data_IF_886200358198
#
_entry.id   IF_886200358198
#
_cell.length_a   1.000
_cell.length_b   1.000
_cell.length_c   1.000
_cell.angle_alpha   90.00
_cell.angle_beta   90.00
_cell.angle_gamma   90.00
#
_symmetry.space_group_name_H-M   'P 1'
#
loop_
_entity.id
_entity.type
_entity.pdbx_description
1 polymer ?
#
# COMPACT_ATOMS: atom_id res chain seq x y z
N UNK A 1 2.58 -12.14 -59.51
CA UNK A 1 4.07 -12.63 -58.39
C UNK A 1 4.77 -11.58 -57.14
N UNK A 2 4.53 -10.37 -57.12
CA UNK A 2 4.66 -9.01 -56.48
C UNK A 2 3.95 -9.22 -55.35
N UNK A 3 2.84 -9.21 -55.21
CA UNK A 3 1.83 -9.11 -54.31
C UNK A 3 2.17 -10.38 -53.12
N UNK A 4 2.59 -11.76 -53.52
CA UNK A 4 2.92 -12.79 -52.39
C UNK A 4 4.34 -12.21 -52.09
N UNK A 5 5.06 -11.76 -52.28
CA UNK A 5 6.46 -10.84 -51.52
C UNK A 5 6.33 -9.66 -50.76
N UNK A 6 4.79 -8.99 -51.01
CA UNK A 6 4.92 -8.09 -50.38
C UNK A 6 4.47 -8.67 -49.36
N UNK A 7 3.30 -9.32 -48.92
CA UNK A 7 2.47 -9.87 -48.05
C UNK A 7 3.55 -10.74 -47.09
N UNK A 8 4.36 -11.66 -47.53
CA UNK A 8 5.67 -12.21 -46.72
C UNK A 8 6.50 -11.23 -46.00
N UNK A 9 6.51 -9.86 -46.59
CA UNK A 9 7.56 -8.97 -45.70
C UNK A 9 7.14 -8.57 -44.90
N UNK A 10 5.55 -7.81 -45.26
CA UNK A 10 4.60 -7.69 -43.94
C UNK A 10 4.43 -8.46 -42.75
N UNK A 11 4.33 -9.75 -42.94
CA UNK A 11 4.42 -10.69 -42.18
C UNK A 11 5.44 -11.15 -41.27
N UNK A 12 6.22 -10.90 -41.35
CA UNK A 12 7.52 -10.70 -40.89
C UNK A 12 8.01 -9.62 -39.97
N UNK A 13 8.24 -8.92 -40.77
CA UNK A 13 8.00 -7.17 -39.70
C UNK A 13 6.91 -7.52 -38.62
N UNK A 14 5.70 -7.46 -39.02
CA UNK A 14 4.52 -7.45 -37.82
C UNK A 14 4.74 -8.79 -36.60
N UNK A 15 5.25 -10.05 -37.40
CA UNK A 15 5.79 -11.10 -36.05
C UNK A 15 6.54 -10.60 -35.48
N UNK A 16 8.26 -9.51 -36.06
CA UNK A 16 9.06 -9.49 -35.23
C UNK A 16 8.53 -8.00 -34.35
N UNK A 17 7.55 -7.57 -34.25
CA UNK A 17 7.27 -6.42 -33.55
C UNK A 17 6.53 -6.85 -32.44
N UNK A 18 5.74 -7.86 -32.68
CA UNK A 18 4.82 -8.56 -31.59
C UNK A 18 5.74 -9.45 -30.87
N UNK A 19 6.92 -9.61 -31.10
CA UNK A 19 8.13 -10.73 -30.39
C UNK A 19 8.62 -9.32 -29.40
N UNK A 20 9.31 -8.41 -30.09
CA UNK A 20 9.90 -7.68 -29.12
C UNK A 20 8.55 -6.69 -28.16
N UNK A 21 7.41 -6.64 -28.59
CA UNK A 21 6.57 -6.56 -27.61
C UNK A 21 6.63 -7.23 -26.24
N UNK A 22 6.10 -8.45 -26.99
CA UNK A 22 6.21 -9.68 -25.89
C UNK A 22 7.76 -9.73 -24.76
N UNK A 23 8.37 -9.52 -25.74
CA UNK A 23 9.86 -9.77 -24.83
C UNK A 23 9.84 -8.21 -23.94
N UNK A 24 9.58 -7.07 -24.36
CA UNK A 24 9.72 -5.81 -23.47
C UNK A 24 8.92 -6.22 -22.20
N UNK A 25 7.30 -6.71 -22.25
CA UNK A 25 6.36 -7.02 -20.96
C UNK A 25 7.17 -7.73 -20.11
N UNK A 26 7.10 -9.13 -21.01
CA UNK A 26 8.26 -9.98 -20.09
C UNK A 26 8.97 -9.73 -19.07
N UNK A 27 10.23 -8.80 -19.60
CA UNK A 27 11.05 -8.57 -18.87
C UNK A 27 10.89 -7.51 -17.80
N UNK A 28 9.83 -6.34 -18.43
CA UNK A 28 9.44 -5.36 -17.88
C UNK A 28 8.97 -5.92 -16.07
N UNK A 29 7.81 -6.96 -16.06
CA UNK A 29 7.09 -7.82 -15.63
C UNK A 29 8.41 -8.58 -14.09
N UNK A 30 9.23 -9.07 -15.18
CA UNK A 30 10.39 -9.79 -13.88
C UNK A 30 10.81 -8.69 -13.24
N UNK A 31 11.36 -7.77 -13.56
CA UNK A 31 12.42 -6.60 -12.66
C UNK A 31 10.95 -5.86 -11.68
N UNK A 32 9.98 -5.88 -12.01
CA UNK A 32 8.57 -5.21 -11.35
C UNK A 32 8.33 -6.42 -10.28
N UNK A 33 8.27 -7.61 -10.26
CA UNK A 33 8.19 -8.31 -9.11
C UNK A 33 9.36 -8.42 -8.05
N UNK A 34 10.05 -8.77 -9.06
CA UNK A 34 12.14 -8.13 -8.44
C UNK A 34 11.50 -7.20 -7.31
N UNK A 35 11.34 -6.20 -7.67
CA UNK A 35 11.26 -4.81 -7.46
C UNK A 35 10.06 -4.56 -6.04
N UNK A 36 9.23 -4.91 -6.48
CA UNK A 36 7.98 -4.74 -5.44
C UNK A 36 8.28 -5.78 -4.28
N UNK A 37 8.82 -7.33 -4.63
CA UNK A 37 9.40 -7.79 -3.26
C UNK A 37 10.78 -7.41 -2.04
N UNK A 38 11.68 -6.65 -2.86
CA UNK A 38 12.55 -5.94 -2.77
C UNK A 38 12.61 -4.09 -1.81
N UNK A 39 11.08 -4.14 -2.43
CA UNK A 39 11.18 -2.51 -1.47
C UNK A 39 9.74 -2.97 -0.52
N UNK A 40 8.91 -3.75 -0.44
CA UNK A 40 7.89 -4.32 0.65
C UNK A 40 8.11 -5.73 0.57
N UNK A 41 8.98 -6.06 2.02
CA UNK A 41 9.44 -7.42 2.18
C UNK A 41 8.25 -8.53 3.28
N UNK A 42 7.47 -7.87 3.49
CA UNK A 42 6.25 -9.08 3.88
C UNK A 42 4.95 -8.66 3.13
N UNK A 43 4.88 -7.60 1.92
CA UNK A 43 3.32 -7.86 1.53
C UNK A 43 2.73 -8.52 1.43
N UNK A 44 1.97 -7.85 1.44
CA UNK A 44 0.31 -9.09 1.46
C UNK A 44 -0.53 -9.22 0.06
N UNK A 45 -1.20 -10.06 -0.09
CA UNK A 45 -2.11 -9.75 -1.30
C UNK A 45 -2.92 -8.65 -0.60
N UNK A 46 -3.87 -7.96 0.00
CA UNK A 46 -4.75 -6.88 0.25
C UNK A 46 -3.65 -6.32 0.19
N UNK A 47 -2.86 -5.38 0.54
CA UNK A 47 -1.81 -4.42 0.45
C UNK A 47 -1.27 -4.46 -1.30
N UNK A 48 -1.04 -5.67 -1.46
CA UNK A 48 -0.93 -5.10 -3.21
C UNK A 48 -2.26 -5.01 -4.05
N UNK A 49 -3.10 -5.62 -3.91
CA UNK A 49 -4.18 -4.66 -4.21
C UNK A 49 -4.89 -3.62 -3.87
N UNK A 50 -4.43 -3.33 -2.71
CA UNK A 50 -4.32 -1.13 -2.23
C UNK A 50 -3.27 -0.45 -2.97
N UNK A 51 -2.31 -1.37 -3.56
CA UNK A 51 -0.96 -0.35 -3.90
C UNK A 51 -1.82 -0.60 -5.51
N UNK A 52 -2.12 -1.05 -5.93
CA UNK A 52 -2.50 -1.44 -7.23
C UNK A 52 -4.22 -0.68 -7.78
N UNK A 53 -4.68 -0.52 -6.63
CA UNK A 53 -6.07 0.41 -6.78
C UNK A 53 -6.07 1.87 -6.36
N UNK A 54 -5.08 1.86 -5.16
CA UNK A 54 -5.28 3.44 -4.75
C UNK A 54 -4.39 4.34 -5.93
N UNK A 55 -5.02 5.98 -5.53
CA UNK A 55 -4.31 6.71 -6.57
C UNK A 55 -3.32 7.02 -6.63
N UNK A 56 -2.21 7.75 -7.68
CA UNK A 56 -0.76 7.40 -7.44
C UNK A 56 -0.87 9.30 -6.88
N UNK A 57 -1.47 10.00 -6.46
CA UNK A 57 -1.47 11.08 -5.48
C UNK A 57 -1.32 10.93 -4.64
N UNK A 58 0.41 11.87 -4.46
CA UNK A 58 0.75 11.91 -3.54
C UNK A 58 1.85 10.92 -2.41
N UNK A 59 2.12 9.72 -3.75
CA UNK A 59 3.15 8.89 -4.00
C UNK A 59 4.58 9.72 -3.89
N UNK A 60 5.34 9.08 -3.02
CA UNK A 60 6.54 9.64 -3.21
C UNK A 60 7.34 9.89 -4.44
N UNK A 61 7.67 10.78 -5.24
CA UNK A 61 8.81 10.56 -6.55
C UNK A 61 9.79 10.12 -6.12
N UNK A 62 10.64 10.03 -5.69
CA UNK A 62 11.71 8.84 -5.70
C UNK A 62 11.23 7.77 -5.95
N UNK A 63 10.38 7.07 -5.44
CA UNK A 63 9.91 5.64 -5.26
C UNK A 63 9.68 5.44 -6.88
N UNK A 64 8.89 6.77 -7.87
CA UNK A 64 9.00 6.76 -9.04
C UNK A 64 10.03 6.36 -9.92
N UNK A 65 10.97 7.60 -9.24
CA UNK A 65 12.33 7.36 -10.19
C UNK A 65 12.88 6.24 -9.78
N UNK A 66 12.90 5.62 -8.75
CA UNK A 66 13.69 4.24 -8.22
C UNK A 66 12.26 3.01 -9.13
N UNK A 67 12.06 2.69 -9.50
CA UNK A 67 11.09 1.98 -9.94
C UNK A 67 11.63 2.37 -11.31
N UNK A 68 11.38 3.22 -11.72
CA UNK A 68 12.11 4.09 -13.26
C UNK A 68 13.78 3.54 -13.55
N UNK A 69 14.53 3.55 -12.70
CA UNK A 69 15.88 3.13 -12.57
C UNK A 69 16.16 1.57 -12.37
N UNK A 70 15.80 0.79 -11.53
CA UNK A 70 15.48 0.13 -11.64
C UNK A 70 15.02 -1.23 -12.41
N UNK A 71 13.70 -0.78 -12.85
CA UNK A 71 12.81 -2.11 -13.77
C UNK A 71 12.78 -1.36 -15.02
N UNK A 72 12.79 -0.18 -15.47
CA UNK A 72 12.44 0.47 -16.73
C UNK A 72 13.91 0.84 -17.61
N UNK A 73 14.88 0.86 -17.05
CA UNK A 73 16.35 1.28 -17.69
C UNK A 73 16.92 0.10 -17.72
N UNK A 74 16.77 -1.23 -16.91
CA UNK A 74 17.64 -2.69 -17.55
C UNK A 74 16.59 -3.28 -18.40
N UNK A 75 15.38 -2.48 -18.36
CA UNK A 75 14.28 -3.22 -19.92
C UNK A 75 14.97 -2.87 -21.16
N UNK A 76 15.37 -1.26 -21.22
CA UNK A 76 15.64 -0.63 -22.08
C UNK A 76 17.27 -1.47 -22.75
N UNK A 77 18.01 -1.43 -21.54
CA UNK A 77 19.09 -1.70 -22.45
C UNK A 77 19.18 -3.31 -22.53
N UNK A 78 18.73 -4.23 -21.88
CA UNK A 78 18.11 -5.89 -22.34
C UNK A 78 17.85 -5.47 -23.94
N UNK A 79 16.82 -4.82 -24.15
CA UNK A 79 16.06 -4.61 -25.48
C UNK A 79 16.59 -4.20 -26.55
N UNK A 80 18.06 -2.83 -26.28
CA UNK A 80 18.89 -2.02 -26.53
C UNK A 80 20.11 -3.77 -27.65
N UNK A 81 20.36 -4.30 -26.54
CA UNK A 81 21.29 -5.38 -26.41
C UNK A 81 20.63 -6.54 -27.62
N UNK A 82 19.26 -7.27 -27.35
CA UNK A 82 18.94 -7.90 -28.41
C UNK A 82 18.72 -7.48 -29.69
N UNK A 83 18.24 -6.33 -29.88
CA UNK A 83 18.32 -5.41 -31.09
C UNK A 83 19.22 -5.09 -31.93
N UNK A 84 20.50 -5.05 -31.17
CA UNK A 84 21.82 -4.76 -31.82
C UNK A 84 22.44 -6.95 -32.12
N UNK A 85 22.09 -7.56 -31.32
CA UNK A 85 22.50 -8.78 -31.84
C UNK A 85 21.25 -9.39 -33.18
N UNK A 86 20.20 -8.67 -32.87
CA UNK A 86 19.26 -9.25 -34.30
C UNK A 86 19.45 -8.35 -35.56
N UNK A 87 20.43 -6.94 -35.30
CA UNK A 87 20.84 -5.98 -36.84
C UNK A 87 22.10 -6.87 -37.24
N UNK A 88 23.39 -7.45 -36.43
CA UNK A 88 24.93 -8.15 -36.32
C UNK A 88 24.25 -9.32 -37.55
N UNK A 89 22.96 -10.25 -36.04
CA UNK A 89 22.31 -11.34 -36.83
C UNK A 89 22.37 -11.40 -38.77
N UNK A 90 21.59 -10.18 -39.24
CA UNK A 90 21.44 -9.86 -40.32
C UNK A 90 22.21 -9.33 -41.07
N UNK A 91 23.05 -8.75 -41.07
CA UNK A 91 24.37 -8.15 -41.60
C UNK A 91 24.79 -9.26 -41.92
N UNK A 92 25.12 -10.43 -41.19
CA UNK A 92 25.91 -11.53 -41.30
C UNK A 92 25.37 -12.98 -41.52
N UNK A 93 24.15 -12.40 -42.57
CA UNK A 93 23.18 -13.69 -42.73
C UNK A 93 22.66 -14.77 -42.25
N UNK A 94 23.01 -14.29 -40.97
CA UNK A 94 22.77 -15.59 -39.74
C UNK A 94 21.14 -15.39 -39.41
N UNK A 95 20.62 -16.90 -39.17
CA UNK A 95 18.87 -16.82 -39.00
C UNK A 95 18.78 -16.18 -37.91
N UNK A 96 18.77 -14.69 -37.77
CA UNK A 96 18.53 -13.77 -37.06
C UNK A 96 17.01 -14.24 -36.30
N UNK A 97 15.96 -14.64 -36.62
CA UNK A 97 15.14 -15.16 -36.16
C UNK A 97 15.20 -16.34 -35.13
N UNK A 98 16.49 -16.88 -35.21
CA UNK A 98 16.54 -17.89 -33.76
C UNK A 98 17.22 -16.91 -32.67
N UNK A 99 17.55 -15.92 -32.70
CA UNK A 99 17.79 -15.04 -31.44
C UNK A 99 16.53 -14.57 -31.20
N UNK A 100 15.51 -13.84 -32.34
CA UNK A 100 14.09 -13.60 -31.49
C UNK A 100 13.39 -14.60 -30.95
N UNK A 101 13.46 -16.10 -31.19
CA UNK A 101 12.64 -16.80 -31.08
C UNK A 101 13.29 -17.37 -29.54
N UNK A 102 15.02 -17.27 -29.35
CA UNK A 102 15.60 -17.51 -28.43
C UNK A 102 14.84 -16.55 -27.41
N UNK A 103 15.01 -15.06 -27.41
CA UNK A 103 14.69 -14.35 -26.34
C UNK A 103 12.98 -14.72 -26.08
N UNK A 104 12.29 -14.74 -26.82
CA UNK A 104 10.68 -14.75 -26.43
C UNK A 104 10.75 -15.93 -25.62
N UNK A 105 11.53 -17.37 -25.92
CA UNK A 105 11.17 -18.62 -25.04
C UNK A 105 11.78 -17.91 -23.83
N UNK A 106 12.92 -17.44 -23.57
CA UNK A 106 14.00 -17.13 -21.99
C UNK A 106 13.10 -16.08 -21.83
N UNK A 107 12.61 -14.80 -21.96
CA UNK A 107 11.73 -14.13 -21.79
C UNK A 107 10.15 -14.73 -20.74
N UNK A 108 9.46 -15.76 -21.31
CA UNK A 108 8.34 -15.86 -21.08
C UNK A 108 8.52 -16.92 -20.15
N UNK A 109 9.72 -17.91 -20.61
CA UNK A 109 9.98 -18.86 -19.19
C UNK A 109 10.36 -18.10 -17.89
N UNK A 110 11.10 -16.87 -18.57
CA UNK A 110 11.70 -15.97 -16.73
C UNK A 110 10.26 -15.64 -16.29
N UNK A 111 9.61 -15.20 -16.56
CA UNK A 111 8.14 -14.53 -16.44
C UNK A 111 7.31 -15.15 -15.79
N UNK A 112 7.03 -16.16 -16.33
CA UNK A 112 6.25 -17.91 -15.88
C UNK A 112 6.93 -17.94 -14.40
N UNK A 113 8.03 -18.15 -14.46
CA UNK A 113 8.67 -18.62 -13.25
C UNK A 113 8.58 -17.49 -12.47
N UNK A 114 8.89 -16.05 -12.38
CA UNK A 114 8.79 -14.91 -11.58
C UNK A 114 7.14 -14.58 -10.89
N UNK A 115 5.96 -14.75 -12.25
CA UNK A 115 5.24 -14.60 -11.45
C UNK A 115 4.82 -16.16 -11.32
N UNK A 116 5.12 -17.11 -10.84
CA UNK A 116 4.68 -18.55 -10.27
C UNK A 116 5.43 -18.30 -8.62
N UNK A 117 6.37 -17.97 -8.69
CA UNK A 117 7.05 -17.02 -7.28
C UNK A 117 6.04 -16.72 -6.82
N UNK A 118 5.69 -15.31 -7.25
CA UNK A 118 4.94 -14.41 -6.78
C UNK A 118 3.79 -14.61 -6.19
N UNK A 119 2.96 -15.69 -7.04
CA UNK A 119 1.90 -16.39 -6.63
C UNK A 119 1.91 -17.27 -5.61
N UNK A 120 2.95 -18.02 -5.17
CA UNK A 120 3.15 -18.15 -4.23
C UNK A 120 3.53 -17.71 -2.72
N UNK A 121 4.39 -16.73 -3.31
CA UNK A 121 4.84 -15.82 -1.86
C UNK A 121 3.55 -14.83 -1.71
N UNK A 122 2.85 -14.68 -2.53
CA UNK A 122 1.35 -13.66 -1.95
C UNK A 122 0.19 -15.11 -1.08
N UNK A 123 0.63 -16.15 -1.42
CA UNK A 123 -0.49 -16.84 -1.52
C UNK A 123 -1.83 -16.62 -2.12
N UNK A 124 -1.67 -16.40 -3.62
CA UNK A 124 -2.73 -15.61 -4.14
C UNK A 124 -4.39 -16.94 -3.99
N UNK A 125 -3.92 -17.86 -4.30
CA UNK A 125 -5.01 -19.11 -4.08
C UNK A 125 -5.35 -19.06 -3.22
N UNK A 126 -5.23 -19.16 -1.99
CA UNK A 126 -5.79 -18.70 -0.27
C UNK A 126 -6.69 -17.49 -0.41
N UNK A 127 -5.52 -16.55 -0.98
CA UNK A 127 -6.42 -15.01 -0.83
C UNK A 127 -7.79 -15.14 -1.51
N UNK A 128 -7.64 -15.73 -3.00
CA UNK A 128 -9.03 -16.25 -3.72
C UNK A 128 -9.87 -17.66 -3.24
N UNK A 129 -9.15 -18.04 -2.28
CA UNK A 129 -10.33 -18.82 -1.37
C UNK A 129 -11.25 -18.42 -0.73
N UNK A 130 -10.69 -17.21 0.20
CA UNK A 130 -11.08 -17.03 1.27
C UNK A 130 -12.32 -15.88 0.87
N UNK A 131 -11.78 -15.23 -0.37
CA UNK A 131 -12.63 -13.86 -0.74
C UNK A 131 -14.45 -13.92 -0.31
N UNK A 132 -15.05 -15.47 -0.81
CA UNK A 132 -16.61 -15.73 -0.53
C UNK A 132 -16.74 -16.40 0.73
N UNK A 133 -15.77 -16.33 1.83
CA UNK A 133 -15.63 -16.90 3.07
C UNK A 133 -16.44 -15.61 4.51
N UNK A 134 -17.34 -15.58 4.84
CA UNK A 134 -17.38 -14.89 5.79
C UNK A 134 -16.82 -14.89 7.42
N UNK A 135 -15.86 -14.30 7.74
CA UNK A 135 -14.87 -14.76 8.78
C UNK A 135 -15.54 -14.42 9.93
N UNK A 136 -16.04 -14.79 10.52
CA UNK A 136 -16.72 -14.70 12.35
C UNK A 136 -16.07 -13.76 13.58
N UNK A 137 -14.75 -14.29 12.79
CA UNK A 137 -13.68 -12.70 14.07
C UNK A 137 -13.80 -11.73 14.60
N UNK A 138 -14.91 -10.93 13.87
CA UNK A 138 -15.47 -10.00 14.13
C UNK A 138 -15.97 -9.89 15.21
N UNK A 139 -16.87 -10.86 14.78
CA UNK A 139 -18.37 -11.48 15.48
C UNK A 139 -17.59 -12.07 16.93
N UNK A 140 -16.69 -12.64 16.98
CA UNK A 140 -15.97 -13.63 17.97
C UNK A 140 -15.50 -12.57 19.00
N UNK A 141 -14.49 -11.65 18.22
CA UNK A 141 -13.72 -11.05 19.14
C UNK A 141 -13.86 -9.20 19.42
N UNK A 142 -14.88 -8.81 18.72
CA UNK A 142 -15.34 -7.65 18.71
C UNK A 142 -16.01 -6.89 20.45
N UNK A 143 -15.78 -6.31 20.69
CA UNK A 143 -16.83 -5.80 22.09
C UNK A 143 -17.10 -4.57 21.76
N UNK A 144 -18.74 -4.68 21.19
CA UNK A 144 -19.84 -3.50 21.24
C UNK A 144 -19.87 -2.81 22.61
N UNK A 145 -19.20 -1.13 22.56
CA UNK A 145 -18.87 -0.01 23.47
C UNK A 145 -20.05 0.03 23.90
N UNK A 146 -21.68 -0.18 23.61
CA UNK A 146 -22.73 0.01 24.15
C UNK A 146 -22.99 -1.88 25.28
N UNK A 147 -22.71 -2.44 24.83
CA UNK A 147 -22.95 -3.47 25.85
C UNK A 147 -22.06 -3.61 27.02
N UNK A 148 -20.67 -2.52 27.27
CA UNK A 148 -19.68 -2.04 28.35
C UNK A 148 -20.42 -0.62 29.34
N UNK A 149 -20.12 -0.81 30.24
CA UNK A 149 -20.21 0.43 31.28
C UNK A 149 -18.89 1.17 31.41
N UNK A 150 -18.75 1.86 30.80
CA UNK A 150 -17.38 3.21 31.18
C UNK A 150 -18.14 4.39 31.65
N UNK A 151 -16.95 4.21 32.72
CA UNK A 151 -17.53 5.29 33.50
C UNK A 151 -15.93 6.14 33.27
N UNK A 152 -16.23 7.89 33.99
CA UNK A 152 -15.23 8.68 33.83
C UNK A 152 -15.32 9.20 35.12
N UNK A 153 -13.87 9.91 35.28
CA UNK A 153 -13.68 10.14 36.66
C UNK A 153 -14.65 11.73 36.74
N UNK A 154 -14.48 11.60 37.72
CA UNK A 154 -15.45 12.79 38.88
C UNK A 154 -15.08 14.18 37.94
N UNK A 155 -13.70 14.51 37.31
CA UNK A 155 -12.82 15.38 37.51
C UNK A 155 -12.64 14.89 35.66
N UNK A 156 -12.98 15.50 34.83
CA UNK A 156 -12.75 14.76 33.18
C UNK A 156 -11.45 15.82 32.98
N UNK A 157 -10.28 14.71 32.23
CA UNK A 157 -8.97 15.28 31.56
C UNK A 157 -8.85 15.33 30.68
N UNK A 158 -8.55 16.38 29.79
CA UNK A 158 -8.38 16.49 28.36
C UNK A 158 -7.70 15.12 28.10
N UNK A 159 -8.45 14.81 26.60
CA UNK A 159 -7.44 13.60 25.97
C UNK A 159 -6.53 14.04 24.58
N UNK A 160 -5.20 13.99 25.04
CA UNK A 160 -4.98 14.16 23.12
C UNK A 160 -4.43 13.02 22.89
N UNK A 161 -4.75 12.93 21.41
CA UNK A 161 -4.70 11.82 20.79
C UNK A 161 -3.84 12.34 19.63
N UNK A 162 -2.56 11.47 19.20
CA UNK A 162 -1.41 11.84 17.90
C UNK A 162 -1.65 10.75 17.30
N UNK A 163 -2.09 10.95 15.71
CA UNK A 163 -1.73 10.33 14.97
C UNK A 163 -0.25 10.82 13.80
N UNK A 164 0.47 9.83 14.22
CA UNK A 164 1.64 10.10 13.79
C UNK A 164 1.74 8.73 12.57
N UNK A 165 1.74 9.48 11.34
CA UNK A 165 1.64 8.99 9.94
C UNK A 165 3.04 8.32 9.69
N UNK A 166 3.26 7.00 9.10
CA UNK A 166 4.37 6.15 8.47
C UNK A 166 4.75 6.48 9.66
N UNK A 167 4.86 6.03 11.06
CA UNK A 167 5.69 6.41 12.10
C UNK A 167 6.56 4.72 12.31
N UNK A 168 7.79 4.56 12.16
CA UNK A 168 7.72 3.21 12.23
C UNK A 168 8.78 2.77 13.68
N UNK A 169 9.05 2.26 14.19
CA UNK A 169 10.14 1.60 15.00
C UNK A 169 11.52 1.12 14.94
N UNK A 170 11.45 0.69 13.47
CA UNK A 170 12.62 1.24 12.69
C UNK A 170 13.76 2.24 12.77
N UNK A 171 12.65 3.23 12.99
CA UNK A 171 13.51 4.68 13.30
C UNK A 171 13.93 4.79 14.82
N UNK A 172 14.24 3.89 15.84
CA UNK A 172 14.65 3.87 16.96
C UNK A 172 16.07 3.13 16.20
N UNK A 173 17.26 3.05 16.85
CA UNK A 173 18.68 2.21 17.04
C UNK A 173 18.56 0.79 17.44
N UNK A 174 19.61 -0.06 16.85
CA UNK A 174 19.29 -0.90 16.98
C UNK A 174 19.36 -1.80 18.53
N UNK A 175 19.67 -1.05 19.74
CA UNK A 175 19.78 -1.45 20.95
C UNK A 175 18.19 -1.27 21.67
N UNK A 176 17.48 -0.10 20.75
CA UNK A 176 16.06 0.02 21.27
C UNK A 176 15.00 -0.73 20.33
N UNK A 177 15.23 -1.88 19.49
CA UNK A 177 14.43 -2.41 18.54
C UNK A 177 14.28 -1.80 17.22
N UNK A 178 14.96 -0.86 16.90
CA UNK A 178 15.24 -0.02 15.64
C UNK A 178 15.98 -0.78 14.75
N UNK A 179 16.51 0.16 14.05
CA UNK A 179 17.59 -0.66 12.30
C UNK A 179 18.62 0.34 12.32
N UNK A 180 18.56 1.65 12.89
CA UNK A 180 19.59 2.90 12.33
C UNK A 180 20.82 2.74 13.62
N UNK A 181 21.48 3.08 13.09
CA UNK A 181 23.06 3.06 14.32
C UNK A 181 22.63 4.16 15.48
N UNK A 182 21.87 5.05 14.82
CA UNK A 182 21.76 6.23 16.14
C UNK A 182 19.89 6.17 15.84
N UNK A 183 19.55 6.29 17.45
CA UNK A 183 18.32 6.78 17.16
C UNK A 183 17.56 8.30 16.68
N UNK A 184 17.29 8.21 15.55
CA UNK A 184 16.71 9.26 15.33
C UNK A 184 15.44 10.03 15.73
N UNK A 185 14.57 9.24 17.17
CA UNK A 185 13.48 9.41 17.37
C UNK A 185 13.62 9.17 18.86
N UNK A 186 14.30 10.01 19.51
CA UNK A 186 15.34 9.28 20.80
C UNK A 186 13.70 9.92 21.93
N UNK A 187 12.82 10.89 21.74
CA UNK A 187 11.74 11.61 22.27
C UNK A 187 10.78 10.36 22.71
N UNK A 188 10.09 10.00 21.42
CA UNK A 188 9.63 8.85 21.68
C UNK A 188 9.94 7.44 21.87
N UNK A 189 11.10 7.27 21.89
CA UNK A 189 11.74 6.07 22.35
C UNK A 189 11.57 6.22 23.86
N UNK A 190 11.87 7.66 24.18
CA UNK A 190 12.22 7.56 25.63
C UNK A 190 10.49 7.00 26.20
N UNK A 191 9.72 8.26 25.66
CA UNK A 191 7.93 7.85 26.03
C UNK A 191 7.62 6.50 26.09
N UNK A 192 7.98 5.81 25.16
CA UNK A 192 7.51 4.33 25.22
C UNK A 192 7.74 3.69 25.89
N UNK A 193 9.08 3.88 26.59
CA UNK A 193 10.06 3.05 27.88
C UNK A 193 9.30 3.57 28.89
N UNK A 194 9.08 5.13 29.32
CA UNK A 194 8.60 5.40 30.76
C UNK A 194 6.85 5.00 30.66
N UNK A 195 6.64 4.99 29.82
CA UNK A 195 4.95 4.79 30.04
C UNK A 195 4.08 3.71 29.13
N UNK A 196 2.70 3.59 29.15
CA UNK A 196 2.75 2.42 28.67
C UNK A 196 2.46 2.17 27.13
N UNK A 197 3.31 1.07 26.49
CA UNK A 197 3.43 1.04 24.74
C UNK A 197 2.59 -0.23 24.68
N UNK A 198 2.57 -0.83 23.73
CA UNK A 198 1.92 -1.88 22.99
C UNK A 198 2.77 -2.95 22.15
N UNK A 199 4.02 -2.84 22.51
CA UNK A 199 4.74 -3.50 22.16
C UNK A 199 4.97 -4.81 22.03
N UNK A 200 3.75 -5.61 23.16
CA UNK A 200 3.37 -7.11 23.49
C UNK A 200 4.19 -7.37 24.33
N UNK A 201 5.18 -8.52 23.97
CA UNK A 201 5.30 -9.09 25.43
C UNK A 201 6.82 -9.08 25.75
N UNK A 202 7.40 -8.52 25.08
CA UNK A 202 9.24 -8.43 25.23
C UNK A 202 9.44 -6.53 25.58
N UNK A 203 10.19 -7.08 27.10
CA UNK A 203 9.75 -5.65 27.69
C UNK A 203 11.70 -5.29 27.76
N UNK A 204 12.03 -5.75 26.50
CA UNK A 204 13.49 -5.48 26.58
C UNK A 204 13.79 -4.38 25.42
N UNK A 205 12.70 -4.30 24.17
CA UNK A 205 12.98 -3.58 23.12
C UNK A 205 12.01 -3.26 22.19
N UNK A 206 11.54 -2.32 22.06
CA UNK A 206 10.30 -1.69 21.39
C UNK A 206 10.03 -2.35 19.83
N UNK A 207 8.99 -2.96 20.11
CA UNK A 207 8.33 -4.08 18.44
C UNK A 207 7.47 -3.51 17.95
N UNK A 208 6.78 -2.28 18.57
CA UNK A 208 5.78 -1.89 18.07
C UNK A 208 4.06 -2.56 17.86
N UNK A 209 3.19 -2.36 17.10
CA UNK A 209 2.71 -2.80 16.43
C UNK A 209 2.26 -3.48 15.08
N UNK A 210 1.34 -4.85 15.23
CA UNK A 210 1.69 -5.00 13.25
C UNK A 210 0.05 -4.85 13.01
N UNK A 211 0.16 -3.79 11.66
CA UNK A 211 -1.01 -3.18 11.12
C UNK A 211 -1.46 -4.55 10.68
N UNK A 212 -2.90 -4.27 10.89
CA UNK A 212 -4.16 -5.26 10.50
C UNK A 212 -4.41 -5.20 9.00
N UNK A 213 -4.73 -6.03 8.11
CA UNK A 213 -5.57 -5.36 6.87
C UNK A 213 -6.76 -4.54 7.00
N UNK A 214 -6.87 -2.93 5.97
CA UNK A 214 -7.85 -2.14 6.35
C UNK A 214 -7.39 -1.49 6.90
N UNK A 215 -6.03 -1.61 7.58
CA UNK A 215 -5.94 -0.31 8.85
C UNK A 215 -4.15 0.20 8.73
N UNK A 216 -3.55 -0.18 7.22
CA UNK A 216 -2.39 -0.12 6.17
C UNK A 216 -2.07 1.18 5.82
N UNK A 217 -3.06 2.22 5.83
CA UNK A 217 -3.51 3.59 5.06
C UNK A 217 -4.26 4.55 6.08
N UNK A 218 -4.07 5.73 6.41
CA UNK A 218 -4.67 6.96 6.69
C UNK A 218 -5.96 6.72 7.21
N UNK A 219 -6.59 6.59 6.42
CA UNK A 219 -8.08 6.68 7.13
C UNK A 219 -8.70 5.40 7.86
N UNK A 220 -7.75 4.00 6.99
CA UNK A 220 -8.11 2.75 8.17
C UNK A 220 -7.51 2.87 9.18
N UNK A 221 -6.43 3.59 9.69
CA UNK A 221 -5.61 3.35 10.71
C UNK A 221 -6.47 4.36 11.73
N UNK A 222 -6.93 5.77 11.13
CA UNK A 222 -7.73 6.00 12.24
C UNK A 222 -9.15 5.44 12.31
N UNK A 223 -9.83 5.31 11.35
CA UNK A 223 -11.09 4.64 11.86
C UNK A 223 -11.04 3.09 13.00
N UNK A 224 -9.83 1.95 12.51
CA UNK A 224 -9.63 1.31 13.05
C UNK A 224 -9.34 1.74 14.76
N UNK A 225 -8.24 2.49 15.14
CA UNK A 225 -8.09 3.01 16.57
C UNK A 225 -8.83 3.56 16.75
N UNK A 226 -10.01 4.20 16.13
CA UNK A 226 -11.17 5.19 16.79
C UNK A 226 -12.32 4.07 17.06
N UNK A 227 -12.52 2.89 16.44
CA UNK A 227 -13.67 2.19 16.31
C UNK A 227 -13.25 1.05 16.77
N UNK A 228 -12.20 0.62 17.10
CA UNK A 228 -11.82 -1.01 17.02
C UNK A 228 -11.94 -2.08 16.05
N UNK A 229 -12.25 -1.72 15.05
CA UNK A 229 -12.74 -2.51 13.19
C UNK A 229 -12.06 -2.14 12.45
N UNK A 230 -11.49 -3.04 11.66
CA UNK A 230 -10.64 -2.63 10.25
C UNK A 230 -11.79 -2.43 9.37
N UNK A 231 -11.10 -1.01 8.84
CA UNK A 231 -11.53 -0.46 7.39
C UNK A 231 -12.05 -1.71 6.38
N UNK A 232 -12.96 -2.47 5.92
CA UNK A 232 -12.71 -2.64 4.81
C UNK A 232 -14.32 -2.63 4.21
N UNK A 233 -14.07 -1.33 2.68
CA UNK A 233 -15.28 -1.21 2.16
C UNK A 233 -15.26 -0.99 0.92
N UNK A 234 -16.06 -1.44 0.01
CA UNK A 234 -15.95 -1.24 -1.63
C UNK A 234 -16.05 -0.18 -2.02
N UNK A 235 -15.60 1.03 -1.20
CA UNK A 235 -15.89 2.06 -1.76
C UNK A 235 -14.79 2.60 -1.94
N UNK A 236 -14.25 3.22 -2.93
CA UNK A 236 -13.04 3.66 -3.50
C UNK A 236 -12.87 4.87 -2.23
N UNK A 237 -11.09 5.20 -2.41
CA UNK A 237 -10.92 5.75 -1.09
C UNK A 237 -11.16 7.59 -1.88
N UNK A 238 -11.03 7.96 -3.01
CA UNK A 238 -11.80 9.01 -3.46
C UNK A 238 -13.32 9.34 -3.72
N UNK A 239 -14.12 8.46 -3.56
CA UNK A 239 -15.37 8.49 -3.10
C UNK A 239 -16.07 8.44 -1.73
N UNK A 240 -15.32 8.43 -0.55
CA UNK A 240 -15.19 8.11 0.61
C UNK A 240 -16.44 9.44 1.11
N UNK A 241 -16.04 10.26 0.78
CA UNK A 241 -16.25 12.28 1.04
C UNK A 241 -17.87 11.72 0.61
N UNK A 242 -18.03 11.54 -0.28
CA UNK A 242 -19.57 11.48 -1.39
C UNK A 242 -20.93 10.63 -0.63
N UNK A 243 -20.24 9.86 0.24
CA UNK A 243 -21.13 9.42 1.48
C UNK A 243 -21.89 9.94 2.24
N UNK A 244 -22.85 10.10 2.32
CA UNK A 244 -23.86 10.71 3.14
C UNK A 244 -23.66 10.54 4.93
N UNK A 245 -23.62 9.17 5.18
CA UNK A 245 -23.51 8.48 5.98
C UNK A 245 -22.50 7.61 5.86
N UNK A 246 -21.42 7.85 6.91
CA UNK A 246 -20.33 7.16 7.10
C UNK A 246 -20.46 6.19 7.66
N UNK A 247 -20.74 4.83 7.55
CA UNK A 247 -20.53 3.52 8.74
C UNK A 247 -21.31 4.24 10.02
N UNK A 248 -23.07 4.62 10.03
CA UNK A 248 -23.96 4.81 11.07
C UNK A 248 -23.78 4.03 12.41
N UNK A 249 -23.82 2.92 11.93
CA UNK A 249 -23.71 1.89 12.86
C UNK A 249 -22.69 1.54 14.01
N UNK A 250 -21.44 2.09 13.78
CA UNK A 250 -20.43 1.47 14.80
C UNK A 250 -20.37 2.74 15.61
N UNK A 251 -19.74 2.30 16.96
CA UNK A 251 -19.82 3.30 17.44
C UNK A 251 -18.23 3.65 17.92
N UNK A 252 -17.35 5.00 17.97
CA UNK A 252 -16.12 5.40 18.22
C UNK A 252 -15.72 5.89 19.17
N UNK A 253 -14.85 6.01 19.79
CA UNK A 253 -14.23 6.62 20.74
C UNK A 253 -14.74 8.02 21.08
N UNK A 254 -15.13 8.80 19.75
CA UNK A 254 -15.37 9.94 19.14
C UNK A 254 -16.95 10.23 20.25
N UNK A 255 -18.07 9.13 19.53
CA UNK A 255 -19.17 9.09 20.39
C UNK A 255 -19.44 8.71 21.21
N UNK A 256 -18.35 7.81 22.20
CA UNK A 256 -18.34 8.03 23.56
C UNK A 256 -18.01 9.29 24.42
N UNK A 257 -17.06 9.68 24.23
CA UNK A 257 -16.73 11.24 24.25
C UNK A 257 -17.65 11.96 24.26
N UNK A 258 -18.17 12.33 23.37
CA UNK A 258 -19.42 13.47 23.17
C UNK A 258 -20.24 13.19 23.98
N UNK A 259 -20.85 11.90 24.33
CA UNK A 259 -21.97 11.17 25.25
C UNK A 259 -21.71 11.27 26.60
N UNK A 260 -20.56 11.53 26.67
CA UNK A 260 -20.00 12.51 27.90
C UNK A 260 -20.05 13.24 28.07
N UNK A 261 -19.85 14.22 27.38
CA UNK A 261 -19.83 15.97 27.16
C UNK A 261 -18.55 16.58 26.95
N UNK A 262 -17.92 15.71 26.28
CA UNK A 262 -16.13 16.35 26.11
C UNK A 262 -16.76 17.20 24.67
N UNK A 263 -16.18 18.52 24.19
CA UNK A 263 -15.48 19.01 23.11
C UNK A 263 -14.53 18.40 22.66
N UNK A 264 -14.81 18.11 21.34
CA UNK A 264 -13.76 17.29 20.05
C UNK A 264 -13.52 18.15 18.93
N UNK A 265 -11.89 18.33 18.63
CA UNK A 265 -11.21 19.25 17.58
C UNK A 265 -10.30 17.61 16.79
N UNK A 266 -10.67 17.83 15.67
CA UNK A 266 -9.77 17.54 14.58
C UNK A 266 -9.12 18.16 14.12
N UNK A 267 -7.71 17.92 14.18
CA UNK A 267 -7.01 19.09 14.10
C UNK A 267 -5.63 18.50 12.98
N UNK A 268 -5.65 18.78 11.25
CA UNK A 268 -5.00 18.13 10.38
C UNK A 268 -4.39 18.94 9.30
N UNK A 269 -2.66 18.47 8.72
CA UNK A 269 -2.36 19.86 7.80
C UNK A 269 -2.96 19.21 6.55
N UNK A 270 -3.66 18.54 6.05
CA UNK A 270 -4.49 18.37 4.86
C UNK A 270 -5.86 18.16 4.99
N UNK A 271 -6.68 18.85 3.48
CA UNK A 271 -8.41 18.99 3.17
C UNK A 271 -8.50 17.61 4.23
N UNK A 272 -9.18 17.79 5.09
CA UNK A 272 -10.14 16.65 5.95
C UNK A 272 -11.17 16.10 4.55
N UNK A 273 -11.70 16.45 3.53
CA UNK A 273 -12.68 15.71 3.05
C UNK A 273 -11.70 14.61 1.94
N UNK A 274 -10.61 14.79 1.86
CA UNK A 274 -10.01 13.19 1.57
C UNK A 274 -10.17 12.07 2.06
N UNK A 275 -10.07 11.10 1.44
CA UNK A 275 -10.53 9.99 2.22
C UNK A 275 -11.99 9.66 3.21
N UNK A 276 -13.13 10.63 3.33
CA UNK A 276 -14.21 10.64 3.84
C UNK A 276 -13.77 11.11 5.37
N UNK A 277 -12.42 11.62 6.12
CA UNK A 277 -12.11 12.05 7.47
C UNK A 277 -13.28 12.68 7.74
N UNK A 278 -13.59 13.95 6.52
CA UNK A 278 -14.61 14.75 7.66
C UNK A 278 -15.66 14.36 7.89
N UNK A 279 -16.48 13.43 6.83
CA UNK A 279 -17.62 13.11 6.77
C UNK A 279 -17.68 11.69 8.50
N UNK A 280 -16.55 11.44 8.55
CA UNK A 280 -16.46 10.22 10.05
C UNK A 280 -16.06 10.83 11.18
N UNK A 281 -15.70 12.18 10.97
CA UNK A 281 -14.83 12.60 12.32
C UNK A 281 -16.35 13.77 12.52
N UNK A 282 -16.72 14.06 11.54
CA UNK A 282 -18.55 15.13 12.08
C UNK A 282 -19.72 13.82 12.78
N UNK A 283 -19.96 12.75 12.19
CA UNK A 283 -20.80 11.69 11.98
C UNK A 283 -20.49 11.00 13.64
N UNK A 284 -19.11 11.24 14.11
CA UNK A 284 -18.87 10.10 15.20
C UNK A 284 -17.82 10.84 15.94
N UNK A 285 -18.64 11.46 16.67
CA UNK A 285 -18.45 12.38 17.72
C UNK A 285 -18.30 13.99 17.73
N UNK A 286 -18.73 14.60 16.43
CA UNK A 286 -19.25 15.90 16.34
C UNK A 286 -18.27 16.72 16.35
N UNK A 287 -17.08 16.50 15.92
CA UNK A 287 -15.27 17.00 15.86
C UNK A 287 -15.40 18.31 15.08
N UNK A 288 -15.09 19.13 15.52
CA UNK A 288 -14.80 21.04 15.50
C UNK A 288 -13.81 20.51 14.35
N UNK A 289 -13.51 20.61 13.04
CA UNK A 289 -12.59 19.99 12.08
C UNK A 289 -11.34 21.39 11.77
N UNK A 290 -10.39 21.49 12.01
CA UNK A 290 -9.18 22.47 11.67
C UNK A 290 -8.26 21.85 10.66
N UNK A 291 -8.46 22.06 9.45
CA UNK A 291 -7.89 21.71 8.31
C UNK A 291 -7.04 22.32 7.77
N UNK A 292 -6.27 21.64 6.70
CA UNK A 292 -5.31 22.75 5.80
C UNK A 292 -6.79 24.08 5.36
N UNK A 293 -7.86 23.81 4.96
CA UNK A 293 -8.57 24.89 4.57
C UNK A 293 -8.96 26.11 5.72
N UNK A 294 -9.45 25.32 6.64
CA UNK A 294 -9.31 26.10 8.18
C UNK A 294 -8.23 26.97 8.58
N UNK A 295 -7.00 26.39 7.90
CA UNK A 295 -5.70 27.14 8.48
C UNK A 295 -5.22 28.59 7.27
N UNK A 296 -6.14 28.12 6.04
CA UNK A 296 -6.07 29.22 5.03
C UNK A 296 -6.82 30.40 5.38
N UNK A 297 -8.26 30.11 6.10
CA UNK A 297 -9.51 31.30 6.43
C UNK A 297 -8.61 31.75 7.51
N UNK A 298 -8.08 31.19 8.01
CA UNK A 298 -7.16 31.95 9.55
C UNK A 298 -6.21 32.90 8.64
N UNK A 299 -5.41 32.63 7.84
CA UNK A 299 -3.81 33.61 7.73
C UNK A 299 -2.93 33.02 8.01
#
# INVERSE_FOLDING_TARGET
>A
MEKNTKDKKWLKITGAMCSFIVITVAVLICFSIKWMFDTWTNLSMEELVYHLTAPLEGTNEEMIWQYVRVCVVPTILIMAGISTLVVFGRKKEKPYWRIITGAVVISVLAQTCSVYGAWKKLDIGGYMANQGEVSTFIDDNYVDPRSVEITFPGQKRNLIYIFLESMETTYADTENGGTFEKNVIPELTTLAQENEDFSGKDDTALNGGYSMPGTTWTMGAMFGQTSGLPLNTSIDANDMDTQDNFFPEIITIGDILESAGYSQTLMLGSDATFGGRRNYFTQHGNYNIKDYNYAIEQG
#
